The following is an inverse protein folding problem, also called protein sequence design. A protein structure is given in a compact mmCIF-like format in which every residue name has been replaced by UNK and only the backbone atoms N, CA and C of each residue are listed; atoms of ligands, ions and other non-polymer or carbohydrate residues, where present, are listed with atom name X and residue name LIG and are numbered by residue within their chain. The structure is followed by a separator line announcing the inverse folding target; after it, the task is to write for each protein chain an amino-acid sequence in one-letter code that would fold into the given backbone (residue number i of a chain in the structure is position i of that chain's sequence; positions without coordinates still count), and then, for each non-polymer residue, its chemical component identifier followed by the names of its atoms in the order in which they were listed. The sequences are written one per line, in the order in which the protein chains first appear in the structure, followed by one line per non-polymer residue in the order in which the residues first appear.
data_IF_643297323131
#
_entry.id   IF_643297323131
#
_cell.length_a   1.000
_cell.length_b   1.000
_cell.length_c   1.000
_cell.angle_alpha   90.00
_cell.angle_beta   90.00
_cell.angle_gamma   90.00
#
_symmetry.space_group_name_H-M   'P 1'
#
loop_
_entity.id
_entity.type
_entity.pdbx_description
1 polymer ?
#
# COMPACT_ATOMS: atom_id res chain seq x y z
N UNK A 1 -13.43 9.18 -6.59
CA UNK A 1 -12.36 7.81 -5.78
C UNK A 1 -11.91 6.90 -6.33
N UNK A 2 -10.96 6.92 -6.79
CA UNK A 2 -10.40 5.74 -7.74
C UNK A 2 -8.80 5.32 -7.05
N UNK A 3 -9.52 4.75 -5.85
CA UNK A 3 -8.10 4.12 -5.31
C UNK A 3 -8.10 2.29 -6.25
N UNK A 4 -6.86 2.13 -6.95
CA UNK A 4 -6.60 1.02 -7.49
C UNK A 4 -5.93 0.30 -6.47
N UNK A 5 -6.12 -1.35 -6.19
CA UNK A 5 -5.30 -1.72 -4.91
C UNK A 5 -5.05 -3.76 -5.84
N UNK A 6 -3.53 -3.43 -6.12
CA UNK A 6 -2.66 -4.35 -7.09
C UNK A 6 -2.23 -5.53 -5.92
N UNK A 7 -2.98 -6.72 -5.65
CA UNK A 7 -1.96 -7.57 -4.73
C UNK A 7 -1.85 -8.90 -5.39
N UNK A 8 -0.46 -9.07 -5.07
CA UNK A 8 0.32 -10.08 -6.06
C UNK A 8 1.11 -10.90 -5.03
N UNK A 9 1.18 -12.63 -5.36
CA UNK A 9 2.10 -13.52 -4.50
C UNK A 9 0.95 -13.32 -3.14
N UNK A 10 0.68 -12.72 -2.45
CA UNK A 10 -0.03 -13.28 -1.05
C UNK A 10 -0.59 -14.26 -0.35
N UNK A 11 -0.97 -15.07 -1.75
CA UNK A 11 -1.44 -16.60 -0.93
C UNK A 11 -2.54 -16.67 -0.64
N UNK A 12 -2.77 -15.44 0.70
CA UNK A 12 -4.39 -15.92 1.56
C UNK A 12 -5.41 -14.40 0.83
N UNK A 13 -6.36 -15.22 0.60
CA UNK A 13 -7.47 -13.94 0.03
C UNK A 13 -8.20 -13.29 1.90
N UNK A 14 -8.02 -13.73 2.87
CA UNK A 14 -8.35 -12.80 3.68
C UNK A 14 -7.76 -11.74 4.01
N UNK A 15 -5.99 -12.03 3.94
CA UNK A 15 -5.06 -11.04 3.98
C UNK A 15 -5.32 -9.93 3.17
N UNK A 16 -5.42 -10.35 1.92
CA UNK A 16 -5.52 -9.68 0.90
C UNK A 16 -6.70 -8.44 1.24
N UNK A 17 -7.96 -9.15 2.04
CA UNK A 17 -8.90 -8.49 1.99
C UNK A 17 -8.74 -6.86 3.10
N UNK A 18 -7.94 -7.53 3.96
CA UNK A 18 -7.63 -6.86 5.60
C UNK A 18 -6.90 -5.89 4.66
N UNK A 19 -5.92 -5.77 3.41
CA UNK A 19 -5.03 -5.29 3.15
C UNK A 19 -5.48 -3.83 2.50
N UNK A 20 -6.30 -4.44 1.31
CA UNK A 20 -7.15 -3.48 0.24
C UNK A 20 -8.16 -2.76 1.29
N UNK A 21 -8.61 -3.10 2.32
CA UNK A 21 -9.49 -2.11 3.20
C UNK A 21 -9.27 -1.60 3.70
N UNK A 22 -7.75 -1.56 4.38
CA UNK A 22 -6.90 -0.60 5.57
C UNK A 22 -6.01 0.07 4.11
N UNK A 23 -5.88 0.10 3.03
CA UNK A 23 -5.15 0.86 1.99
C UNK A 23 -5.89 2.02 1.71
N UNK A 24 -7.44 1.44 0.95
CA UNK A 24 -8.57 2.03 1.08
C UNK A 24 -8.89 3.35 1.99
N UNK A 25 -9.10 2.61 2.84
CA UNK A 25 -9.12 3.37 4.55
C UNK A 25 -7.76 4.71 4.25
N UNK A 26 -6.39 4.12 4.08
CA UNK A 26 -5.52 5.14 4.51
C UNK A 26 -5.85 6.15 3.27
N UNK A 27 -5.84 5.81 1.99
CA UNK A 27 -6.58 6.53 0.71
C UNK A 27 -7.41 7.48 0.25
N UNK A 28 -8.49 6.85 1.17
CA UNK A 28 -10.40 7.44 0.69
C UNK A 28 -9.99 8.64 1.79
N UNK A 29 -9.00 9.04 2.42
CA UNK A 29 -8.68 11.00 2.96
C UNK A 29 -8.41 11.71 1.94
N UNK A 30 -7.69 10.94 0.87
CA UNK A 30 -6.97 11.47 0.35
C UNK A 30 -7.31 11.81 -1.41
N UNK A 31 -7.52 13.15 -1.55
CA UNK A 31 -7.94 13.26 -3.14
C UNK A 31 -7.12 13.16 -4.01
N UNK A 32 -7.77 12.52 -5.05
CA UNK A 32 -6.69 11.72 -6.42
C UNK A 32 -7.24 10.54 -6.81
N UNK A 33 -6.91 10.27 -7.70
CA UNK A 33 -6.89 8.78 -8.35
C UNK A 33 -5.28 8.32 -7.88
N UNK A 34 -5.60 6.96 -7.13
CA UNK A 34 -4.54 6.18 -5.94
C UNK A 34 -4.35 4.87 -6.36
N UNK A 35 -2.95 4.44 -6.93
CA UNK A 35 -2.63 3.40 -7.68
C UNK A 35 -1.92 2.55 -6.26
N UNK A 36 -2.45 1.18 -5.53
CA UNK A 36 -1.37 0.92 -5.28
C UNK A 36 -1.17 -0.37 -5.40
N UNK A 37 0.34 -0.83 -5.16
CA UNK A 37 0.46 -2.71 -5.65
C UNK A 37 1.38 -3.28 -4.95
N UNK A 38 1.37 -4.44 -4.22
CA UNK A 38 1.88 -4.85 -2.94
C UNK A 38 2.60 -6.33 -4.13
N UNK A 39 3.67 -6.56 -4.15
CA UNK A 39 3.91 -7.99 -4.89
C UNK A 39 4.76 -8.56 -3.57
N UNK A 40 4.08 -9.90 -2.98
CA UNK A 40 4.77 -10.28 -1.96
C UNK A 40 5.61 -11.18 -3.00
N UNK A 41 7.37 -11.48 -3.07
CA UNK A 41 8.20 -11.99 -3.22
C UNK A 41 8.19 -13.54 -2.64
N UNK A 42 8.29 -14.38 -3.55
CA UNK A 42 7.86 -15.65 -3.81
C UNK A 42 9.18 -16.58 -2.99
N UNK A 43 10.77 -15.65 -3.19
CA UNK A 43 11.59 -16.40 -2.86
C UNK A 43 12.02 -15.20 -1.56
N UNK A 44 12.08 -14.52 -0.36
CA UNK A 44 11.74 -14.12 0.51
C UNK A 44 10.54 -13.52 1.07
N UNK A 45 10.79 -13.53 1.78
CA UNK A 45 9.44 -12.96 3.45
C UNK A 45 9.78 -11.26 3.11
N UNK A 46 9.92 -10.91 1.90
CA UNK A 46 10.30 -9.37 1.35
C UNK A 46 9.09 -9.18 0.62
N UNK A 47 8.20 -8.16 0.86
CA UNK A 47 6.83 -7.54 -0.40
C UNK A 47 8.03 -6.23 -0.95
N UNK A 48 7.31 -6.15 -1.75
CA UNK A 48 7.83 -4.83 -2.77
C UNK A 48 5.91 -4.35 -2.57
N UNK A 49 5.98 -3.16 -2.47
CA UNK A 49 5.23 -2.30 -2.17
C UNK A 49 5.64 -0.43 -3.16
N UNK A 50 4.56 -0.61 -3.98
CA UNK A 50 4.56 0.56 -4.99
C UNK A 50 3.04 1.50 -5.05
N UNK A 51 3.45 2.69 -4.81
CA UNK A 51 2.13 3.69 -4.37
C UNK A 51 2.60 4.83 -5.36
N UNK A 52 1.06 4.73 -6.44
CA UNK A 52 1.35 6.01 -7.77
C UNK A 52 0.47 6.54 -7.13
N UNK A 53 0.28 7.48 -7.12
CA UNK A 53 -0.76 8.84 -7.27
C UNK A 53 -0.77 9.69 -8.15
N UNK A 54 -1.76 10.56 -8.09
CA UNK A 54 -2.15 12.14 -8.69
C UNK A 54 -0.99 12.84 -8.86
N UNK A 55 -0.13 13.81 -10.28
CA UNK A 55 0.32 14.26 -10.67
C UNK A 55 2.23 13.86 -10.34
N UNK A 56 2.05 12.69 -10.54
CA UNK A 56 3.14 11.96 -11.11
C UNK A 56 3.93 10.89 -9.93
N UNK A 57 3.25 11.13 -8.70
CA UNK A 57 3.77 11.04 -7.77
C UNK A 57 3.92 9.17 -7.73
N UNK A 58 5.33 8.56 -7.42
CA UNK A 58 5.41 7.97 -7.62
C UNK A 58 6.34 6.82 -6.44
N UNK A 59 5.88 6.11 -5.50
CA UNK A 59 6.58 5.89 -4.61
C UNK A 59 7.26 4.11 -4.38
N UNK A 60 8.26 4.00 -4.20
CA UNK A 60 8.31 2.25 -4.04
C UNK A 60 9.27 2.01 -2.69
N UNK A 61 8.49 1.12 -1.93
CA UNK A 61 8.99 0.59 -0.48
C UNK A 61 9.26 -1.05 -0.39
N UNK A 62 10.13 -1.85 0.24
CA UNK A 62 10.13 -3.10 0.48
C UNK A 62 9.91 -3.60 2.10
N UNK A 63 8.75 -4.50 2.46
CA UNK A 63 8.20 -4.58 3.15
C UNK A 63 9.22 -5.84 3.97
N UNK A 64 9.90 -5.70 4.83
CA UNK A 64 10.48 -6.72 5.61
C UNK A 64 9.35 -7.73 6.45
N UNK A 65 9.32 -8.71 6.01
CA UNK A 65 8.79 -9.58 6.88
C UNK A 65 9.02 -9.88 8.28
N UNK A 66 10.32 -10.20 8.49
CA UNK A 66 10.83 -10.43 9.58
C UNK A 66 10.62 -8.93 10.68
N UNK A 67 10.44 -7.76 10.52
CA UNK A 67 10.14 -6.60 11.20
C UNK A 67 8.15 -6.72 11.09
N UNK A 68 7.59 -7.55 10.69
CA UNK A 68 6.21 -7.56 10.68
C UNK A 68 5.46 -6.27 9.83
N UNK A 69 6.00 -5.44 8.98
CA UNK A 69 5.87 -5.07 8.10
C UNK A 69 4.32 -5.26 6.70
N UNK A 70 4.20 -6.74 6.82
CA UNK A 70 3.46 -7.41 5.92
C UNK A 70 1.88 -7.18 6.84
N UNK A 71 2.30 -6.72 7.85
CA UNK A 71 0.79 -6.85 8.87
C UNK A 71 -0.57 -5.22 8.19
N UNK A 72 -1.39 -5.55 8.11
CA UNK A 72 -2.54 -5.14 7.31
C UNK A 72 -2.71 -3.31 7.88
N UNK A 73 -2.13 -3.29 9.50
CA UNK A 73 -1.71 -2.02 10.04
C UNK A 73 -0.53 -0.93 9.46
N UNK A 74 0.54 -2.08 9.70
CA UNK A 74 1.62 -1.64 9.50
C UNK A 74 1.83 -0.87 7.86
N UNK A 75 1.11 -1.44 6.61
CA UNK A 75 1.32 -1.05 5.33
C UNK A 75 0.26 0.20 5.61
N UNK A 76 -0.91 0.49 6.67
CA UNK A 76 -1.63 1.36 6.46
C UNK A 76 -0.91 2.46 7.08
N UNK A 77 -0.29 2.36 7.91
CA UNK A 77 0.37 3.52 9.13
C UNK A 77 2.28 3.89 7.78
N UNK A 78 2.34 3.10 7.03
CA UNK A 78 3.73 3.57 5.84
C UNK A 78 2.85 4.33 4.71
N UNK A 79 1.71 3.57 4.01
CA UNK A 79 1.03 4.71 3.20
C UNK A 79 1.08 5.91 3.52
N UNK A 80 0.71 5.92 4.84
CA UNK A 80 -0.16 7.19 5.48
C UNK A 80 1.66 8.38 5.66
N UNK A 81 2.54 8.08 6.06
CA UNK A 81 4.03 8.46 6.10
C UNK A 81 4.29 8.94 4.58
N UNK A 82 4.13 8.18 4.07
CA UNK A 82 4.86 7.93 2.76
C UNK A 82 4.16 9.06 1.67
N UNK A 83 2.40 8.79 1.61
CA UNK A 83 1.98 9.34 1.09
C UNK A 83 1.52 11.33 1.98
N UNK A 84 2.06 11.84 1.61
CA UNK A 84 1.93 13.57 2.19
C UNK A 84 0.84 13.84 2.26
N UNK A 85 0.07 13.84 3.67
CA UNK A 85 -1.03 15.09 3.61
C UNK A 85 -1.42 15.92 3.01
N UNK A 86 -2.48 15.88 2.56
CA UNK A 86 -3.02 16.89 1.08
C UNK A 86 -2.68 18.28 1.63
N UNK A 87 -1.39 18.73 0.83
CA UNK A 87 -0.92 20.06 1.02
C UNK A 87 -1.74 20.59 -0.29
N UNK A 88 -2.83 21.49 -0.12
CA UNK A 88 -3.11 21.99 -0.62
C UNK A 88 -2.21 23.63 -0.18
N UNK A 89 -2.39 24.58 -1.34
CA UNK A 89 -1.13 25.53 -0.92
C UNK A 89 -1.86 26.85 0.23
#
# INVERSE_FOLDING_TARGET
MGVSIELQNLGDAQLCREITAQVEHALSDRRGAWRVSIAASRASENWEMRIEGPHGFERSYSLAGSAGEHQPEAIRRLIAQLVPPNRLP
#
